data_IF_385980036792
#
_entry.id   IF_385980036792
#
_cell.length_a   1.000
_cell.length_b   1.000
_cell.length_c   1.000
_cell.angle_alpha   90.00
_cell.angle_beta   90.00
_cell.angle_gamma   90.00
#
_symmetry.space_group_name_H-M   'P 1'
#
loop_
_entity.id
_entity.type
_entity.pdbx_description
1 polymer ?
#
# COMPACT_ATOMS: atom_id res chain seq x y z
N UNK A 1 6.66 -1.73 -15.76
CA UNK A 1 6.02 -0.75 -14.79
C UNK A 1 7.14 0.40 -14.00
N UNK A 2 6.74 1.38 -13.21
CA UNK A 2 7.48 2.28 -12.93
C UNK A 2 8.05 1.66 -10.94
N UNK A 3 9.04 2.11 -10.39
CA UNK A 3 9.27 1.64 -9.08
C UNK A 3 8.40 2.45 -8.52
N UNK A 4 7.90 3.27 -8.43
CA UNK A 4 6.48 4.07 -7.79
C UNK A 4 5.55 2.52 -7.96
N UNK A 5 4.79 2.27 -8.78
CA UNK A 5 4.04 1.36 -9.09
C UNK A 5 3.97 0.01 -8.57
N UNK A 6 5.26 -0.41 -8.76
CA UNK A 6 5.51 -1.81 -8.04
C UNK A 6 5.16 -1.46 -6.05
N UNK A 7 5.93 -0.24 -5.91
CA UNK A 7 5.87 0.04 -4.54
C UNK A 7 4.54 0.35 -3.68
N UNK A 8 3.83 0.71 -5.09
CA UNK A 8 1.87 1.45 -4.43
C UNK A 8 1.21 0.94 -3.44
N UNK A 9 1.57 -0.46 -3.60
CA UNK A 9 1.02 -1.73 -3.28
C UNK A 9 1.05 -1.66 -1.53
N UNK A 10 2.15 -1.53 -1.47
CA UNK A 10 2.85 -1.85 -0.03
C UNK A 10 2.46 -0.19 0.86
N UNK A 11 2.33 0.85 0.20
CA UNK A 11 2.00 1.73 0.81
C UNK A 11 0.88 1.94 0.96
N UNK A 12 -0.26 1.14 -0.41
CA UNK A 12 -2.07 1.26 0.13
C UNK A 12 -2.18 0.30 1.10
N UNK A 13 -1.39 -0.87 1.09
CA UNK A 13 -1.57 -1.83 2.23
C UNK A 13 -1.40 -1.19 3.92
N UNK A 14 -0.64 -0.59 3.90
CA UNK A 14 -0.11 0.44 5.05
C UNK A 14 -1.29 1.30 5.08
N UNK A 15 -1.44 1.87 4.44
CA UNK A 15 -2.79 2.94 4.43
C UNK A 15 -3.80 2.26 4.97
N UNK A 16 -3.97 0.84 4.30
CA UNK A 16 -5.53 0.54 5.12
C UNK A 16 -5.76 -0.01 5.82
N UNK A 17 -4.03 -0.85 6.65
CA UNK A 17 -4.12 -1.14 7.77
C UNK A 17 -4.09 0.05 8.73
N UNK A 18 -3.66 1.51 8.81
CA UNK A 18 -3.59 2.70 9.20
C UNK A 18 -5.50 2.84 9.47
N UNK A 19 -6.14 2.82 8.85
CA UNK A 19 -7.67 2.81 8.23
C UNK A 19 -8.09 1.65 9.63
N UNK A 20 -8.00 0.59 9.41
CA UNK A 20 -8.29 0.07 10.35
C UNK A 20 -8.18 0.35 11.41
N UNK A 21 -7.01 0.50 11.95
CA UNK A 21 -6.66 1.16 13.29
C UNK A 21 -7.33 2.38 13.61
N UNK A 22 -7.56 3.30 13.00
CA UNK A 22 -8.78 4.35 13.04
C UNK A 22 -9.80 4.25 13.18
N UNK A 23 -10.69 3.12 12.64
CA UNK A 23 -11.97 2.45 12.83
C UNK A 23 -12.05 2.09 14.13
N UNK A 24 -10.94 1.33 14.45
CA UNK A 24 -10.93 0.80 16.25
C UNK A 24 -10.85 1.86 17.19
N UNK A 25 -10.53 2.72 16.71
CA UNK A 25 -10.51 3.95 17.82
C UNK A 25 -11.89 4.92 17.87
N UNK A 26 -12.23 4.92 16.63
CA UNK A 26 -13.30 5.86 16.69
C UNK A 26 -14.41 4.90 16.80
N UNK A 27 -14.68 3.46 16.92
CA UNK A 27 -15.49 2.71 17.46
C UNK A 27 -15.25 2.23 19.19
N UNK A 28 -13.59 2.72 19.77
CA UNK A 28 -13.87 2.70 21.20
C UNK A 28 -13.90 4.22 21.80
N UNK A 29 -13.96 5.10 20.56
CA UNK A 29 -14.24 5.88 21.70
C UNK A 29 -16.00 5.90 22.42
N UNK A 30 -15.31 6.87 23.81
CA UNK A 30 -16.23 7.15 24.61
C UNK A 30 -16.26 8.58 25.23
N UNK A 31 -17.63 9.41 24.13
CA UNK A 31 -17.55 10.63 24.51
C UNK A 31 -17.74 11.33 26.36
N UNK A 32 -17.79 10.12 26.74
CA UNK A 32 -18.68 10.73 28.17
C UNK A 32 -17.82 10.70 29.26
N UNK A 33 -16.10 9.69 28.60
CA UNK A 33 -14.81 9.73 29.56
C UNK A 33 -14.21 11.21 29.12
N UNK A 34 -13.46 12.16 29.66
CA UNK A 34 -12.87 13.47 29.80
C UNK A 34 -11.87 13.29 28.75
N UNK A 35 -11.39 12.44 27.51
CA UNK A 35 -10.68 12.51 26.56
C UNK A 35 -11.21 13.60 25.70
N UNK A 36 -10.08 14.92 26.36
CA UNK A 36 -10.18 16.46 25.28
C UNK A 36 -9.71 15.71 23.80
N UNK A 37 -10.82 15.93 23.21
CA UNK A 37 -10.01 15.67 21.49
C UNK A 37 -9.99 17.06 20.88
N UNK A 38 -9.29 17.19 20.17
CA UNK A 38 -8.88 18.67 19.96
C UNK A 38 -9.65 18.87 18.72
N UNK A 39 -9.80 17.96 17.82
CA UNK A 39 -10.37 17.38 16.68
C UNK A 39 -12.01 17.87 16.72
N UNK A 40 -12.60 17.78 17.51
CA UNK A 40 -14.12 18.02 17.66
C UNK A 40 -14.47 19.02 17.53
N UNK A 41 -15.08 19.26 16.65
CA UNK A 41 -15.58 20.80 16.79
C UNK A 41 -16.11 21.67 17.93
N UNK A 42 -15.33 22.42 18.38
CA UNK A 42 -15.98 23.32 19.35
C UNK A 42 -16.21 24.75 18.98
N UNK A 43 -18.03 24.18 18.98
CA UNK A 43 -18.98 25.19 19.27
C UNK A 43 -19.86 25.85 18.40
N UNK A 44 -21.31 26.16 18.64
CA UNK A 44 -21.99 27.20 17.91
C UNK A 44 -22.48 26.43 16.65
N UNK A 45 -23.45 25.05 16.64
CA UNK A 45 -24.18 24.84 15.79
C UNK A 45 -24.29 23.42 15.85
N UNK A 46 -25.57 22.68 16.42
CA UNK A 46 -26.10 21.77 16.90
C UNK A 46 -26.00 20.18 15.72
N UNK A 47 -24.46 20.60 14.90
CA UNK A 47 -24.40 19.23 14.49
C UNK A 47 -24.41 17.97 15.89
N UNK A 48 -25.44 17.24 16.04
CA UNK A 48 -25.42 16.27 17.35
C UNK A 48 -23.95 15.73 17.10
N UNK A 49 -23.34 15.24 18.15
CA UNK A 49 -22.06 14.51 18.44
C UNK A 49 -22.47 12.96 18.02
N UNK A 50 -23.64 12.53 17.50
CA UNK A 50 -24.01 11.40 16.86
C UNK A 50 -23.91 11.84 15.29
N UNK A 51 -24.46 12.68 14.92
CA UNK A 51 -24.18 12.74 13.33
C UNK A 51 -22.63 12.95 12.96
N UNK A 52 -21.97 13.37 13.60
CA UNK A 52 -20.42 13.73 13.43
C UNK A 52 -19.59 12.39 13.61
N UNK A 53 -20.19 11.45 14.54
CA UNK A 53 -19.92 10.11 14.60
C UNK A 53 -19.90 9.25 13.78
N UNK A 54 -21.30 9.36 13.13
CA UNK A 54 -21.95 8.43 12.06
C UNK A 54 -21.13 8.85 11.05
N UNK A 55 -20.79 9.99 10.57
CA UNK A 55 -20.24 10.65 9.41
C UNK A 55 -18.87 10.07 9.08
N UNK A 56 -18.18 10.69 10.29
CA UNK A 56 -16.85 10.02 10.48
C UNK A 56 -16.48 8.72 10.17
N UNK A 57 -17.01 7.62 10.79
CA UNK A 57 -17.58 6.13 10.40
C UNK A 57 -17.78 6.01 8.93
N UNK A 58 -18.27 6.53 8.59
CA UNK A 58 -18.57 6.25 7.38
C UNK A 58 -17.93 7.00 6.08
N UNK A 59 -17.63 8.01 6.10
CA UNK A 59 -15.70 8.33 5.63
C UNK A 59 -14.46 7.39 5.75
N UNK A 60 -14.64 6.52 6.86
CA UNK A 60 -13.12 5.70 7.30
C UNK A 60 -13.79 4.49 6.77
N UNK A 61 -15.22 4.09 6.33
CA UNK A 61 -15.59 2.64 5.96
C UNK A 61 -15.20 2.88 4.18
N UNK A 62 -15.92 4.25 3.84
CA UNK A 62 -15.74 4.45 2.29
C UNK A 62 -14.54 4.50 2.15
N UNK A 63 -13.40 5.27 2.66
CA UNK A 63 -11.87 4.68 2.43
C UNK A 63 -10.73 3.81 2.85
N UNK A 64 -12.10 2.68 3.31
CA UNK A 64 -10.78 1.24 3.67
C UNK A 64 -11.66 0.54 2.07
N UNK A 65 -13.03 0.87 1.51
CA UNK A 65 -13.57 0.07 1.11
C UNK A 65 -12.42 0.76 -1.08
N UNK A 66 -12.40 1.69 -1.10
CA UNK A 66 -11.48 2.50 -1.72
C UNK A 66 -10.41 1.52 -1.66
N UNK A 67 -9.36 1.60 -0.97
CA UNK A 67 -8.15 1.00 -0.93
C UNK A 67 -8.05 -0.61 -0.92
N UNK A 68 -8.90 -1.65 -0.35
CA UNK A 68 -9.69 -2.91 -0.57
C UNK A 68 -9.21 -2.91 -2.02
N UNK A 69 -9.86 -2.32 -2.95
CA UNK A 69 -10.41 -2.33 -4.15
C UNK A 69 -9.16 -2.39 -5.04
N UNK A 70 -8.14 -1.01 -4.44
CA UNK A 70 -7.06 -0.53 -4.92
C UNK A 70 -5.98 -1.42 -5.01
N UNK A 71 -6.37 -1.86 -3.33
CA UNK A 71 -5.02 -2.75 -3.44
C UNK A 71 -5.41 -4.02 -4.19
N UNK A 72 -6.48 -4.74 -4.56
CA UNK A 72 -6.47 -5.86 -5.60
C UNK A 72 -6.06 -5.62 -6.84
N UNK A 73 -6.33 -4.78 -7.39
CA UNK A 73 -6.19 -3.91 -8.81
C UNK A 73 -4.48 -3.93 -8.87
N UNK A 74 -3.97 -3.13 -8.03
CA UNK A 74 -2.79 -2.66 -7.47
C UNK A 74 -1.80 -4.62 -7.96
N UNK A 75 -2.39 -5.58 -6.81
CA UNK A 75 -1.73 -6.99 -6.62
C UNK A 75 -2.02 -7.75 -8.36
N UNK A 76 -2.85 -7.53 -9.08
CA UNK A 76 -2.86 -8.02 -10.41
C UNK A 76 -2.41 -7.37 -10.85
N UNK A 77 -2.30 -6.20 -11.14
CA UNK A 77 -0.86 -5.46 -11.97
C UNK A 77 0.27 -6.14 -11.85
N UNK A 78 0.60 -5.88 -10.51
CA UNK A 78 1.82 -6.34 -10.31
C UNK A 78 2.38 -7.70 -10.91
N UNK A 79 1.21 -9.38 -10.61
CA UNK A 79 1.11 -9.98 -10.90
C UNK A 79 1.38 -10.16 -12.45
N UNK A 80 0.98 -9.46 -13.51
CA UNK A 80 0.89 -9.73 -14.67
C UNK A 80 1.99 -9.15 -14.84
N UNK A 81 2.94 -8.06 -14.46
CA UNK A 81 4.11 -7.53 -14.73
C UNK A 81 5.45 -8.47 -14.31
N UNK A 82 5.04 -9.31 -13.21
CA UNK A 82 5.30 -10.49 -13.03
C UNK A 82 6.15 -11.67 -13.85
N UNK A 83 4.59 -12.24 -14.54
CA UNK A 83 4.62 -13.27 -15.54
C UNK A 83 5.69 -13.14 -16.56
N UNK A 84 5.64 -11.45 -17.13
CA UNK A 84 6.60 -11.39 -18.05
C UNK A 84 8.23 -11.62 -18.09
N UNK A 85 8.71 -11.43 -16.20
CA UNK A 85 10.12 -11.03 -16.27
C UNK A 85 10.66 -12.76 -16.23
N UNK A 86 12.05 -13.10 -16.52
CA UNK A 86 12.53 -14.14 -16.57
C UNK A 86 12.80 -14.69 -14.61
N UNK A 87 12.96 -15.95 -14.57
CA UNK A 87 13.71 -16.08 -13.15
C UNK A 87 15.20 -15.86 -13.30
N UNK A 88 16.14 -15.09 -12.12
CA UNK A 88 15.36 -15.23 -10.94
C UNK A 88 14.26 -13.69 -10.69
N UNK A 89 14.47 -12.86 -11.78
CA UNK A 89 13.98 -11.97 -11.19
C UNK A 89 12.23 -11.41 -11.00
N UNK A 90 11.83 -12.52 -11.50
CA UNK A 90 10.19 -12.55 -10.92
C UNK A 90 10.06 -12.82 -9.54
N UNK A 91 10.76 -13.61 -9.19
CA UNK A 91 10.67 -14.31 -7.75
C UNK A 91 11.05 -13.06 -7.08
N UNK A 92 12.31 -12.17 -7.39
CA UNK A 92 13.10 -11.57 -6.83
C UNK A 92 11.65 -10.06 -6.66
N UNK A 93 10.89 -10.45 -7.91
CA UNK A 93 10.11 -8.69 -7.53
C UNK A 93 8.84 -9.82 -6.54
N UNK A 94 8.22 -10.38 -7.10
CA UNK A 94 6.78 -11.19 -6.07
C UNK A 94 7.67 -10.71 -4.08
N UNK A 95 8.34 -11.25 -4.16
CA UNK A 95 8.73 -11.01 -2.70
C UNK A 95 9.30 -9.79 -2.22
N UNK A 96 9.46 -9.08 -2.83
CA UNK A 96 9.89 -7.63 -3.02
C UNK A 96 8.85 -6.90 -2.47
N UNK A 97 8.05 -6.74 -3.85
CA UNK A 97 6.94 -5.57 -4.12
C UNK A 97 5.36 -6.17 -3.53
N UNK A 98 4.88 -7.47 -3.59
CA UNK A 98 3.75 -8.32 -2.71
C UNK A 98 4.40 -8.56 -1.06
N UNK A 99 5.24 -9.45 -1.26
CA UNK A 99 5.21 -10.41 0.39
C UNK A 99 5.84 -8.92 1.10
N UNK A 100 6.23 -7.66 0.78
CA UNK A 100 7.55 -7.08 1.33
C UNK A 100 8.36 -7.38 2.17
N UNK A 101 8.88 -8.55 1.62
CA UNK A 101 10.22 -8.77 2.51
C UNK A 101 11.63 -7.99 1.93
N UNK A 102 12.66 -8.27 2.53
CA UNK A 102 13.97 -7.26 3.12
C UNK A 102 14.56 -8.35 1.92
N UNK A 103 15.81 -7.66 1.02
CA UNK A 103 16.44 -8.18 0.84
C UNK A 103 17.25 -8.76 0.66
N UNK A 104 17.63 -8.92 1.94
CA UNK A 104 18.34 -10.03 2.96
C UNK A 104 17.71 -11.69 2.66
N UNK A 105 16.14 -11.16 3.21
CA UNK A 105 15.11 -12.56 3.17
C UNK A 105 14.80 -12.91 1.95
N UNK A 106 14.76 -11.98 0.82
CA UNK A 106 14.81 -12.15 -0.89
C UNK A 106 16.20 -13.12 -1.08
N UNK A 107 17.34 -12.59 -0.72
CA UNK A 107 18.36 -13.65 -1.32
C UNK A 107 18.24 -14.49 -0.58
N UNK A 108 18.20 -14.59 0.73
CA UNK A 108 18.31 -16.11 1.56
C UNK A 108 17.08 -17.02 0.90
N UNK A 109 15.87 -16.43 0.15
CA UNK A 109 15.02 -17.37 -0.23
C UNK A 109 15.64 -17.97 -2.24
N UNK A 110 16.10 -17.19 -2.44
CA UNK A 110 16.56 -17.65 -4.01
C UNK A 110 17.86 -17.85 -3.93
N UNK A 111 18.79 -18.20 -2.87
CA UNK A 111 19.95 -18.54 -3.04
C UNK A 111 21.52 -17.27 -2.97
N UNK A 112 20.93 -16.03 -3.15
CA UNK A 112 21.85 -14.75 -3.43
C UNK A 112 22.00 -13.81 -1.72
N UNK A 113 23.20 -13.07 -2.16
CA UNK A 113 22.88 -12.19 -1.31
C UNK A 113 22.25 -11.08 -0.85
N UNK A 114 21.76 -10.42 -0.06
CA UNK A 114 21.28 -9.28 -0.09
C UNK A 114 21.50 -8.07 -1.18
N UNK A 115 22.64 -8.03 -1.67
CA UNK A 115 23.59 -6.87 -2.33
C UNK A 115 22.96 -7.49 -3.88
N UNK A 116 23.46 -9.09 -4.28
CA UNK A 116 22.88 -9.48 -5.51
C UNK A 116 21.71 -9.74 -5.97
N UNK A 117 20.27 -9.89 -4.97
CA UNK A 117 19.21 -9.94 -5.14
C UNK A 117 18.48 -8.24 -5.11
N UNK A 118 18.83 -6.94 -4.42
CA UNK A 118 19.12 -6.12 -5.08
C UNK A 118 19.68 -5.38 -6.07
N UNK A 119 20.57 -5.56 -6.58
CA UNK A 119 21.07 -5.16 -8.33
C UNK A 119 20.57 -5.99 -8.86
N UNK A 120 19.56 -7.34 -8.81
CA UNK A 120 19.41 -8.14 -10.09
C UNK A 120 17.83 -7.00 -10.06
N UNK A 121 16.53 -7.05 -9.27
CA UNK A 121 16.02 -5.85 -9.18
C UNK A 121 15.87 -4.84 -9.89
N UNK A 122 17.14 -4.17 -9.65
CA UNK A 122 16.98 -2.37 -9.96
C UNK A 122 18.00 -2.46 -11.13
N UNK A 123 18.73 -4.16 -11.52
CA UNK A 123 19.01 -3.95 -13.13
C UNK A 123 17.57 -3.92 -14.05
N UNK A 124 16.81 -5.32 -13.56
CA UNK A 124 15.75 -5.27 -14.81
C UNK A 124 14.72 -4.16 -14.83
N UNK A 125 14.51 -3.74 -13.75
CA UNK A 125 13.49 -2.93 -13.40
C UNK A 125 13.74 -1.61 -14.62
N UNK A 126 14.87 -1.17 -14.67
CA UNK A 126 15.75 0.29 -15.47
C UNK A 126 15.83 -0.53 -17.10
N UNK A 127 16.04 -1.32 -17.01
CA UNK A 127 16.15 -2.08 -18.49
C UNK A 127 14.92 -2.23 -19.12
N UNK A 128 13.80 -2.87 -18.24
CA UNK A 128 12.87 -2.72 -18.63
C UNK A 128 11.89 -1.44 -19.11
N UNK A 129 12.34 -0.27 -18.23
CA UNK A 129 11.64 1.01 -18.17
C UNK A 129 12.17 1.88 -19.34
N UNK A 130 13.49 1.41 -19.78
CA UNK A 130 14.43 1.92 -20.61
C UNK A 130 13.62 1.05 -22.45
N UNK A 131 13.33 -0.02 -22.02
CA UNK A 131 12.90 -0.52 -23.53
C UNK A 131 11.48 -0.06 -23.57
N UNK A 132 10.76 0.21 -22.71
CA UNK A 132 9.58 0.61 -22.54
C UNK A 132 9.50 2.02 -23.22
N UNK A 133 10.18 2.84 -23.01
CA UNK A 133 10.62 4.27 -23.34
C UNK A 133 11.31 4.72 -24.89
N UNK A 134 11.83 3.53 -25.22
CA UNK A 134 12.00 3.44 -26.48
C UNK A 134 11.40 3.48 -27.44
N UNK A 135 10.37 2.36 -27.42
CA UNK A 135 9.27 1.75 -28.19
C UNK A 135 8.01 2.56 -28.13
N UNK A 136 7.67 3.35 -26.93
CA UNK A 136 6.55 4.16 -26.95
C UNK A 136 6.78 5.59 -27.26
N UNK A 137 8.08 5.94 -28.15
CA UNK A 137 8.79 7.20 -29.23
C UNK A 137 8.18 7.14 -30.34
N UNK A 138 7.68 5.73 -31.46
CA UNK A 138 7.05 5.88 -32.42
C UNK A 138 5.15 6.36 -32.48
#
# INVERSE_FOLDING_TARGET
MTVEELFSLQADENRLRSLYIELARHEDFNPYKGNIITDMPKGSGAKNFSEWYIEEEERIKSRIEYYKKKVQEDREMIEEYIKEAPYPESDIIRYRAINNLSWEDVGGLIGYSRQQAAKKFWKYVKEEQKERNAHGKL
#
